data_IF_878913584049
#
_entry.id   IF_878913584049
#
_cell.length_a   1.000
_cell.length_b   1.000
_cell.length_c   1.000
_cell.angle_alpha   90.00
_cell.angle_beta   90.00
_cell.angle_gamma   90.00
#
_symmetry.space_group_name_H-M   'P 1'
#
loop_
_entity.id
_entity.type
_entity.pdbx_description
1 polymer ?
#
# COMPACT_ATOMS: atom_id res chain seq x y z
N UNK A 1 -17.80 -15.49 -9.16
CA UNK A 1 -17.37 -14.77 -7.96
C UNK A 1 -17.22 -13.12 -8.55
N UNK A 2 -17.52 -12.51 -8.32
CA UNK A 2 -17.47 -10.99 -8.62
C UNK A 2 -16.34 -10.30 -7.39
N UNK A 3 -15.81 -9.42 -7.99
CA UNK A 3 -15.06 -8.48 -7.33
C UNK A 3 -15.25 -7.29 -6.82
N UNK A 4 -15.43 -6.48 -5.58
CA UNK A 4 -15.82 -5.32 -4.94
C UNK A 4 -14.74 -4.74 -4.40
N UNK A 5 -14.57 -3.43 -4.57
CA UNK A 5 -13.97 -2.31 -4.64
C UNK A 5 -14.23 -1.85 -3.40
N UNK A 6 -14.29 -1.16 -1.84
CA UNK A 6 -14.57 -0.37 -1.67
C UNK A 6 -13.61 0.60 -0.77
N UNK A 7 -13.52 1.94 -0.93
CA UNK A 7 -13.06 2.72 -0.38
C UNK A 7 -13.68 3.12 1.40
N UNK A 8 -12.44 2.79 2.26
CA UNK A 8 -13.08 2.38 3.53
C UNK A 8 -12.67 4.20 3.81
N UNK A 9 -11.57 4.64 4.01
CA UNK A 9 -11.25 5.89 4.47
C UNK A 9 -9.96 6.45 3.39
N UNK A 10 -9.85 7.82 4.11
CA UNK A 10 -8.61 8.67 3.55
C UNK A 10 -8.03 9.22 4.50
N UNK A 11 -7.30 9.40 5.25
CA UNK A 11 -6.78 9.72 6.63
C UNK A 11 -5.74 10.17 6.07
N UNK A 12 -5.38 11.87 6.23
CA UNK A 12 -4.51 12.70 6.35
C UNK A 12 -3.49 12.54 7.94
N UNK A 13 -2.61 11.67 7.69
CA UNK A 13 -1.29 11.71 8.24
C UNK A 13 -0.10 12.58 8.07
N UNK A 14 -0.14 13.24 9.12
CA UNK A 14 0.97 14.37 10.12
C UNK A 14 1.96 14.37 10.43
N UNK A 15 2.25 12.91 10.39
CA UNK A 15 3.73 12.16 10.78
C UNK A 15 3.87 10.61 9.98
N UNK A 16 4.55 10.69 8.69
CA UNK A 16 4.22 9.43 8.74
C UNK A 16 5.82 8.66 9.09
N UNK A 17 5.49 8.08 10.17
CA UNK A 17 6.35 7.37 11.05
C UNK A 17 5.78 5.80 10.84
N UNK A 18 6.51 5.05 10.68
CA UNK A 18 5.86 3.67 10.19
C UNK A 18 5.21 3.01 12.03
N UNK A 19 5.15 3.72 12.68
CA UNK A 19 4.36 3.69 14.13
C UNK A 19 3.13 3.62 14.26
N UNK A 20 2.81 5.32 13.63
CA UNK A 20 1.80 6.32 13.47
C UNK A 20 0.91 5.22 12.99
N UNK A 21 1.16 4.55 11.24
CA UNK A 21 -0.14 4.71 10.28
C UNK A 21 -0.77 3.54 10.42
N UNK A 22 0.49 2.24 11.35
CA UNK A 22 -0.44 1.13 11.52
C UNK A 22 -1.84 1.38 12.75
N UNK A 23 -1.75 1.80 13.24
CA UNK A 23 -2.72 2.60 14.30
C UNK A 23 -4.00 3.40 13.56
N UNK A 24 -3.58 4.31 12.99
CA UNK A 24 -4.67 4.94 12.11
C UNK A 24 -5.50 4.04 11.16
N UNK A 25 -4.68 2.88 10.61
CA UNK A 25 -5.17 1.65 9.73
C UNK A 25 -6.43 1.09 10.91
N UNK A 26 -5.94 0.49 12.32
CA UNK A 26 -7.24 0.22 12.80
C UNK A 26 -8.35 1.21 13.18
N UNK A 27 -7.89 2.19 13.51
CA UNK A 27 -8.81 3.18 13.67
C UNK A 27 -9.64 3.22 12.85
N UNK A 28 -9.55 3.14 11.21
CA UNK A 28 -10.18 3.49 9.80
C UNK A 28 -11.16 1.91 10.28
N UNK A 29 -10.41 1.07 10.42
CA UNK A 29 -11.22 -0.33 9.94
C UNK A 29 -12.18 -0.29 10.97
N UNK A 30 -12.45 0.05 12.93
CA UNK A 30 -12.94 -0.61 14.09
C UNK A 30 -14.07 -0.02 13.80
N UNK A 31 -14.81 1.28 12.45
CA UNK A 31 -15.81 2.18 12.57
C UNK A 31 -17.20 0.68 11.83
N UNK A 32 -16.00 0.12 10.39
CA UNK A 32 -16.93 -0.66 9.79
C UNK A 32 -16.85 -2.16 10.15
N UNK A 33 -16.49 -2.71 11.54
CA UNK A 33 -16.15 -4.14 12.12
C UNK A 33 -15.37 -4.55 10.97
N UNK A 34 -14.54 -4.48 10.92
CA UNK A 34 -13.29 -5.11 10.05
C UNK A 34 -12.36 -5.65 11.06
N UNK A 35 -11.78 -6.65 11.37
CA UNK A 35 -10.58 -6.93 12.40
C UNK A 35 -9.80 -7.21 11.54
N UNK A 36 -8.65 -6.09 11.79
CA UNK A 36 -7.51 -5.69 11.59
C UNK A 36 -7.00 -7.55 10.75
N UNK A 37 -6.89 -8.10 12.27
CA UNK A 37 -6.02 -9.43 12.17
C UNK A 37 -7.21 -10.33 11.20
N UNK A 38 -8.08 -10.15 10.68
CA UNK A 38 -8.55 -10.95 9.03
C UNK A 38 -8.55 -10.24 8.09
N UNK A 39 -7.45 -9.15 8.09
CA UNK A 39 -7.21 -9.06 6.85
C UNK A 39 -6.22 -9.84 6.21
N UNK A 40 -6.37 -10.65 5.06
CA UNK A 40 -5.39 -11.73 4.73
C UNK A 40 -4.38 -11.34 3.27
N UNK A 41 -4.83 -9.95 3.25
CA UNK A 41 -3.32 -9.03 1.98
C UNK A 41 -3.66 -7.61 2.79
N UNK A 42 -2.36 -6.79 2.70
CA UNK A 42 -1.88 -5.72 2.58
C UNK A 42 -1.11 -5.26 1.86
N UNK A 43 -1.33 -4.12 1.04
CA UNK A 43 -0.32 -3.61 -0.22
C UNK A 43 0.19 -2.40 0.46
N UNK A 44 1.10 -2.06 0.24
CA UNK A 44 2.22 -0.92 0.52
C UNK A 44 3.30 -0.44 -0.85
N UNK A 45 3.20 0.92 -0.94
CA UNK A 45 4.28 1.39 -1.97
C UNK A 45 5.81 0.56 -2.21
N UNK A 46 6.34 0.48 -0.73
CA UNK A 46 7.54 -0.43 -0.68
C UNK A 46 8.95 0.52 -0.39
N UNK A 47 8.12 2.17 -0.06
CA UNK A 47 9.19 3.20 0.57
C UNK A 47 9.86 2.24 1.97
N UNK A 48 10.92 3.08 1.89
CA UNK A 48 11.41 2.74 3.59
C UNK A 48 10.86 2.77 4.39
N UNK A 49 10.00 3.33 5.45
CA UNK A 49 8.79 3.26 6.28
C UNK A 49 7.90 2.95 5.90
N UNK A 50 7.74 2.11 5.12
CA UNK A 50 6.49 1.03 4.60
C UNK A 50 6.92 -0.62 4.59
N UNK A 51 8.68 -0.94 4.07
CA UNK A 51 9.59 -2.09 4.09
C UNK A 51 10.47 -2.37 5.10
N UNK A 52 10.70 -1.28 5.73
CA UNK A 52 11.45 -1.93 6.96
C UNK A 52 11.80 -2.69 7.70
N UNK A 53 12.43 -3.57 8.05
CA UNK A 53 12.16 -4.72 8.93
C UNK A 53 11.65 -4.55 10.31
N UNK A 54 11.92 -3.48 10.33
CA UNK A 54 12.34 -3.14 12.58
C UNK A 54 11.68 -2.17 12.83
N UNK A 55 10.93 -1.24 12.01
CA UNK A 55 10.04 0.09 12.28
C UNK A 55 9.26 0.15 10.89
N UNK A 56 9.46 -0.59 10.00
CA UNK A 56 8.35 -0.58 9.06
C UNK A 56 6.92 -0.85 9.79
N UNK A 57 6.27 -0.17 8.62
CA UNK A 57 4.35 -0.37 8.45
C UNK A 57 4.53 -2.45 8.27
N UNK A 58 4.62 -2.77 7.16
CA UNK A 58 4.70 -4.09 7.06
C UNK A 58 5.32 -4.83 8.41
N UNK A 59 6.05 -4.86 9.05
CA UNK A 59 6.39 -5.22 10.30
C UNK A 59 5.54 -5.30 11.10
N UNK A 60 5.26 -4.23 11.18
CA UNK A 60 4.01 -3.94 12.73
C UNK A 60 2.65 -4.44 12.13
N UNK A 61 2.30 -4.69 11.06
CA UNK A 61 0.62 -5.20 10.49
C UNK A 61 1.01 -6.76 10.86
N UNK A 62 2.06 -7.33 10.46
CA UNK A 62 2.57 -8.83 10.25
C UNK A 62 2.83 -9.28 12.13
N UNK A 63 2.49 -8.22 12.82
CA UNK A 63 2.55 -8.87 14.44
C UNK A 63 1.38 -8.85 15.00
N UNK A 64 0.40 -7.51 14.27
CA UNK A 64 -1.07 -7.54 14.61
C UNK A 64 -1.51 -8.52 14.40
N UNK A 65 -1.53 -8.87 13.16
CA UNK A 65 -2.55 -9.78 11.88
C UNK A 65 -1.50 -10.99 10.73
N UNK A 66 -0.73 -12.07 11.52
CA UNK A 66 -0.04 -12.84 11.38
C UNK A 66 0.29 -13.86 10.16
N UNK A 67 -1.71 -13.30 9.88
CA UNK A 67 -2.35 -14.39 8.33
C UNK A 67 -2.32 -13.52 7.12
N UNK A 68 -1.73 -12.21 7.63
CA UNK A 68 -1.53 -11.07 6.70
C UNK A 68 -0.24 -11.36 5.78
N UNK A 69 -0.85 -10.83 4.06
CA UNK A 69 0.12 -11.14 3.48
C UNK A 69 0.88 -9.78 2.94
N UNK A 70 1.75 -9.75 3.05
CA UNK A 70 2.48 -8.09 2.35
C UNK A 70 2.56 -7.99 1.22
N UNK A 71 2.82 -7.49 0.49
CA UNK A 71 2.68 -7.23 -1.15
C UNK A 71 3.29 -5.79 -1.12
N UNK A 72 4.28 -5.54 -1.84
CA UNK A 72 4.34 -4.32 -2.54
C UNK A 72 3.84 -3.76 -3.93
N UNK A 73 3.52 -2.54 -4.00
CA UNK A 73 2.62 -2.07 -5.26
C UNK A 73 3.62 -2.52 -6.91
N UNK A 74 3.00 -3.06 -7.61
CA UNK A 74 3.65 -3.30 -8.69
C UNK A 74 4.11 -2.00 -9.60
N UNK A 75 2.87 -0.82 -9.62
CA UNK A 75 3.01 -0.02 -10.29
C UNK A 75 4.14 1.00 -9.38
N UNK A 76 4.33 1.02 -7.94
CA UNK A 76 5.47 1.65 -7.51
C UNK A 76 6.71 1.03 -8.27
N UNK A 77 6.60 -0.42 -8.25
CA UNK A 77 7.89 -0.96 -8.49
C UNK A 77 8.57 -0.52 -10.46
N UNK A 78 7.46 -0.89 -10.96
CA UNK A 78 7.45 -0.38 -12.48
C UNK A 78 8.01 1.22 -12.46
N UNK A 79 7.69 1.95 -12.09
CA UNK A 79 7.79 3.59 -12.10
C UNK A 79 8.97 3.19 -11.50
N UNK A 80 9.57 2.69 -10.69
CA UNK A 80 11.41 2.90 -10.13
C UNK A 80 12.10 2.33 -11.19
N UNK A 81 11.76 1.23 -11.71
CA UNK A 81 12.56 0.91 -13.01
C UNK A 81 12.68 1.62 -14.14
N UNK A 82 11.64 2.43 -14.70
CA UNK A 82 10.99 3.57 -15.55
C UNK A 82 11.86 4.78 -15.34
N UNK A 83 12.24 4.90 -13.65
CA UNK A 83 12.79 6.44 -13.38
C UNK A 83 14.51 5.79 -14.17
N UNK A 84 14.63 4.28 -12.85
CA UNK A 84 16.50 4.02 -12.92
C UNK A 84 16.70 4.02 -14.97
N UNK A 85 15.77 3.35 -15.87
CA UNK A 85 15.94 3.28 -17.45
C UNK A 85 16.17 4.63 -17.92
N UNK A 86 15.58 5.85 -17.16
CA UNK A 86 15.58 7.00 -17.85
C UNK A 86 17.16 7.48 -17.64
N UNK A 87 17.74 7.31 -16.47
CA UNK A 87 18.81 7.80 -16.18
C UNK A 87 19.97 7.19 -16.36
N UNK A 88 19.97 5.68 -17.30
CA UNK A 88 20.71 5.17 -18.01
C UNK A 88 21.51 5.42 -19.04
N UNK A 89 20.77 6.81 -19.86
CA UNK A 89 21.56 7.24 -21.39
C UNK A 89 21.18 8.89 -21.35
N UNK A 90 21.76 9.86 -21.89
CA UNK A 90 21.59 11.04 -22.05
C UNK A 90 19.96 11.15 -22.80
N UNK A 91 19.89 10.08 -24.16
CA UNK A 91 18.48 10.11 -24.66
C UNK A 91 17.21 9.73 -23.79
N UNK A 92 17.82 9.28 -23.72
CA UNK A 92 16.68 8.67 -22.24
C UNK A 92 16.02 9.33 -21.04
N UNK A 93 17.36 10.19 -20.81
CA UNK A 93 17.01 11.48 -20.02
C UNK A 93 15.90 12.37 -20.67
N UNK A 94 16.61 12.51 -22.14
CA UNK A 94 15.95 13.95 -22.76
C UNK A 94 14.48 13.22 -22.68
N UNK A 95 14.14 12.38 -23.16
CA UNK A 95 12.47 11.79 -23.31
C UNK A 95 11.84 12.17 -22.22
N UNK A 96 12.69 11.62 -20.63
CA UNK A 96 11.71 11.13 -19.70
C UNK A 96 11.57 12.91 -19.28
N UNK A 97 12.62 13.80 -19.26
CA UNK A 97 12.13 15.19 -19.15
C UNK A 97 10.99 15.55 -19.92
N UNK A 98 10.79 15.51 -21.28
CA UNK A 98 9.60 15.87 -21.67
C UNK A 98 8.45 15.38 -21.64
N UNK A 99 8.61 13.70 -20.73
CA UNK A 99 7.00 13.35 -20.14
C UNK A 99 6.43 13.70 -18.95
N UNK A 100 7.66 14.45 -18.11
CA UNK A 100 7.43 15.12 -16.62
C UNK A 100 6.76 15.93 -16.82
N UNK A 101 6.90 17.01 -18.10
CA UNK A 101 5.90 17.81 -17.88
C UNK A 101 4.73 17.56 -17.20
N UNK A 102 4.12 16.87 -17.86
CA UNK A 102 2.24 16.39 -17.81
C UNK A 102 1.88 15.15 -16.51
N UNK A 103 2.89 14.77 -15.62
CA UNK A 103 1.80 13.98 -14.69
C UNK A 103 2.68 13.92 -13.51
N UNK A 104 2.01 14.88 -12.52
CA UNK A 104 2.35 14.82 -11.11
C UNK A 104 1.01 15.07 -10.08
N UNK A 105 0.79 13.64 -9.72
CA UNK A 105 -0.42 13.01 -8.67
C UNK A 105 0.34 12.09 -7.86
N UNK A 106 0.89 12.14 -7.00
CA UNK A 106 1.38 10.86 -6.00
C UNK A 106 0.27 11.25 -4.97
N UNK A 107 -0.78 9.89 -5.53
CA UNK A 107 -1.78 9.48 -4.27
C UNK A 107 -1.17 8.52 -3.58
N UNK A 108 -1.16 8.16 -2.69
CA UNK A 108 -1.30 6.54 -2.22
C UNK A 108 -2.48 5.87 -1.75
N UNK A 109 -2.74 4.88 -2.02
CA UNK A 109 -3.96 3.75 -2.21
C UNK A 109 -3.50 3.10 -0.83
N UNK A 110 -4.35 2.54 -0.19
CA UNK A 110 -4.07 1.18 0.78
C UNK A 110 -5.57 1.42 0.47
N UNK A 111 -5.22 -0.55 -0.29
CA UNK A 111 -6.28 -1.13 -0.74
C UNK A 111 -6.62 -2.40 0.33
N UNK A 112 -7.95 -2.25 0.84
CA UNK A 112 -7.87 -3.48 1.60
C UNK A 112 -8.76 -4.33 1.11
N UNK A 113 -8.25 -5.57 1.20
CA UNK A 113 -9.42 -6.93 0.32
C UNK A 113 -9.27 -7.47 1.74
N UNK A 114 -11.37 -7.55 1.95
CA UNK A 114 -11.36 -8.91 2.54
C UNK A 114 -11.85 -10.03 1.60
N UNK A 115 -11.41 -11.13 2.37
CA UNK A 115 -11.86 -12.43 1.99
C UNK A 115 -12.78 -12.82 3.02
N UNK A 116 -14.30 -13.00 2.45
CA UNK A 116 -15.31 -13.28 2.97
C UNK A 116 -15.82 -15.07 2.94
N UNK A 117 -15.01 -16.00 3.97
CA UNK A 117 -15.84 -17.26 3.99
C UNK A 117 -17.06 -17.38 4.19
N UNK A 118 -17.59 -17.74 3.22
CA UNK A 118 -18.76 -18.61 3.45
C UNK A 118 -18.88 -19.93 4.23
N UNK A 119 -19.35 -19.92 5.73
CA UNK A 119 -19.89 -20.57 6.14
C UNK A 119 -21.12 -21.05 5.70
N UNK A 120 -21.38 -22.50 5.08
CA UNK A 120 -22.53 -23.01 4.73
C UNK A 120 -22.59 -23.73 5.82
N UNK A 121 -23.89 -23.17 6.26
CA UNK A 121 -24.60 -23.98 7.32
C UNK A 121 -25.28 -24.98 6.59
N UNK A 122 -24.74 -26.66 6.50
CA UNK A 122 -25.72 -27.63 6.37
C UNK A 122 -25.13 -28.85 7.08
#
# INVERSE_FOLDING_TARGET
>A
MEVEEHLIDLVQCEVPMGGAIPEEIKFSLEPNSIPLKHCVRSSFDGALNMQDQYVGIATRIEELAPISIIMYCGAHGSNLVMKACSHSSISAVNIWDRCKTRLAAEITFISVRQCSKTESNN
#
